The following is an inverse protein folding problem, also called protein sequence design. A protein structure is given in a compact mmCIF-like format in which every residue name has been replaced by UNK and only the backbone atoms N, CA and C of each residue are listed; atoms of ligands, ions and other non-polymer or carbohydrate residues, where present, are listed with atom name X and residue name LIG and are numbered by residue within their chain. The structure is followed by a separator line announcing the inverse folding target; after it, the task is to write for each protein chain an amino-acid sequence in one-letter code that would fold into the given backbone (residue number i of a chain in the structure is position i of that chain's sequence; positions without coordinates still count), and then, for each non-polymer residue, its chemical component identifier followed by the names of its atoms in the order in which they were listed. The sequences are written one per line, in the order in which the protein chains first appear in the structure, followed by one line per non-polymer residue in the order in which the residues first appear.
data_IF_522285708565
#
_entry.id   IF_522285708565
#
_cell.length_a   1.000
_cell.length_b   1.000
_cell.length_c   1.000
_cell.angle_alpha   90.00
_cell.angle_beta   90.00
_cell.angle_gamma   90.00
#
_symmetry.space_group_name_H-M   'P 1'
#
loop_
_entity.id
_entity.type
_entity.pdbx_description
1 polymer ?
#
# COMPACT_ATOMS: atom_id res chain seq x y z
N UNK A 1 26.47 6.65 -7.06
CA UNK A 1 24.89 6.65 -7.16
C UNK A 1 24.59 5.12 -7.75
N UNK A 2 23.85 4.70 -7.13
CA UNK A 2 22.79 3.11 -7.59
C UNK A 2 22.48 3.30 -9.00
N UNK A 3 22.76 2.32 -9.72
CA UNK A 3 22.50 2.47 -11.74
C UNK A 3 21.45 1.01 -11.75
N UNK A 4 20.48 1.23 -12.01
CA UNK A 4 19.29 0.31 -13.16
C UNK A 4 19.32 0.15 -14.46
N UNK A 5 19.49 -0.86 -14.84
CA UNK A 5 19.50 -1.11 -16.42
C UNK A 5 18.11 -1.82 -16.80
N UNK A 6 17.72 -1.24 -17.67
CA UNK A 6 16.29 -1.87 -18.41
C UNK A 6 16.43 -2.19 -19.86
N UNK A 7 16.23 -3.60 -19.44
CA UNK A 7 16.37 -3.88 -21.13
C UNK A 7 14.74 -4.26 -22.16
N UNK A 8 14.23 -3.41 -22.75
CA UNK A 8 13.90 -3.71 -23.46
C UNK A 8 13.05 -3.73 -24.71
N UNK A 9 12.43 -4.65 -25.64
CA UNK A 9 12.44 -5.20 -26.73
C UNK A 9 12.53 -4.29 -27.80
N UNK A 10 13.01 -4.59 -28.97
CA UNK A 10 12.97 -3.26 -30.07
C UNK A 10 12.38 -2.30 -30.68
N UNK A 11 10.44 -2.93 -30.67
CA UNK A 11 9.92 -2.12 -31.30
C UNK A 11 9.95 -0.86 -29.96
N UNK A 12 9.74 -1.64 -28.52
CA UNK A 12 9.58 -1.11 -27.74
C UNK A 12 10.40 0.34 -27.22
N UNK A 13 11.88 -0.24 -27.80
CA UNK A 13 12.88 1.12 -27.89
C UNK A 13 12.55 1.70 -29.08
N UNK A 14 12.07 1.49 -30.55
CA UNK A 14 11.75 2.39 -31.34
C UNK A 14 10.44 3.29 -31.41
N UNK A 15 9.74 2.68 -29.82
CA UNK A 15 8.23 3.67 -29.70
C UNK A 15 8.89 4.88 -29.04
N UNK A 16 9.73 4.25 -28.14
CA UNK A 16 10.70 5.34 -27.33
C UNK A 16 11.77 6.47 -27.74
N UNK A 17 12.16 5.88 -28.97
CA UNK A 17 13.19 6.51 -29.24
C UNK A 17 12.25 7.79 -30.36
N UNK A 18 11.05 7.82 -30.84
CA UNK A 18 9.96 8.49 -31.63
C UNK A 18 9.68 9.62 -30.42
N UNK A 19 9.69 9.37 -29.46
CA UNK A 19 9.68 10.09 -28.88
C UNK A 19 10.62 11.12 -27.53
N UNK A 20 11.46 11.89 -28.04
CA UNK A 20 12.53 12.28 -27.69
C UNK A 20 12.43 13.54 -26.04
N UNK A 21 11.29 13.71 -26.33
CA UNK A 21 10.85 15.00 -25.36
C UNK A 21 10.40 14.58 -24.81
N UNK A 22 10.86 13.14 -23.93
CA UNK A 22 10.10 12.18 -22.31
C UNK A 22 11.48 11.55 -22.49
N UNK A 23 11.50 12.24 -20.83
CA UNK A 23 13.33 11.46 -20.11
C UNK A 23 12.38 10.07 -19.36
N UNK A 24 12.47 8.89 -19.89
CA UNK A 24 12.43 7.67 -20.03
C UNK A 24 12.75 6.98 -18.56
N UNK A 25 14.05 7.69 -17.96
CA UNK A 25 15.04 7.33 -16.99
C UNK A 25 14.06 7.91 -15.89
N UNK A 26 13.33 9.53 -15.84
CA UNK A 26 12.49 9.64 -14.85
C UNK A 26 10.95 9.11 -14.31
N UNK A 27 10.68 8.58 -15.62
CA UNK A 27 9.39 7.82 -15.90
C UNK A 27 9.54 6.44 -15.25
N UNK A 28 10.87 5.86 -15.53
CA UNK A 28 10.96 4.37 -15.25
C UNK A 28 11.36 4.79 -13.11
N UNK A 29 11.82 5.61 -12.70
CA UNK A 29 12.40 6.46 -11.80
C UNK A 29 10.67 6.42 -10.47
N UNK A 30 10.04 7.34 -11.21
CA UNK A 30 8.88 7.68 -10.58
C UNK A 30 8.00 6.44 -10.72
N UNK A 31 7.72 5.78 -11.77
CA UNK A 31 6.93 3.96 -12.11
C UNK A 31 7.77 2.95 -10.55
N UNK A 32 8.96 2.91 -10.54
CA UNK A 32 9.35 2.04 -9.25
C UNK A 32 9.18 3.16 -8.13
N UNK A 33 9.15 3.97 -7.67
CA UNK A 33 9.20 4.72 -6.76
C UNK A 33 7.59 4.14 -6.04
N UNK A 34 6.48 4.58 -7.23
CA UNK A 34 4.87 4.34 -6.67
C UNK A 34 4.94 3.20 -6.25
N UNK A 35 5.35 2.13 -7.12
CA UNK A 35 5.15 0.50 -6.80
C UNK A 35 5.89 0.17 -5.72
N UNK A 36 6.86 0.70 -5.45
CA UNK A 36 7.54 0.24 -3.39
C UNK A 36 6.54 1.26 -2.80
N UNK A 37 6.14 1.88 -2.89
CA UNK A 37 4.96 3.03 -1.98
C UNK A 37 3.66 1.88 -2.08
N UNK A 38 3.29 1.82 -2.87
CA UNK A 38 2.03 0.84 -2.96
C UNK A 38 1.70 -0.63 -2.61
N UNK A 39 3.59 -0.91 -2.57
CA UNK A 39 3.78 -2.06 -1.94
C UNK A 39 3.72 -2.07 -0.61
N UNK A 40 4.70 -1.43 0.53
CA UNK A 40 4.77 -1.10 1.80
C UNK A 40 3.76 -0.92 2.17
N UNK A 41 2.72 0.12 1.47
CA UNK A 41 1.37 0.07 2.23
C UNK A 41 0.16 -1.02 2.21
N UNK A 42 0.04 -1.67 1.23
CA UNK A 42 -0.10 -3.37 1.44
C UNK A 42 0.79 -4.21 2.42
N UNK A 43 1.47 -4.10 2.53
CA UNK A 43 2.42 -4.57 3.90
C UNK A 43 2.03 -4.37 4.83
N UNK A 44 1.72 -2.94 5.43
CA UNK A 44 1.49 -2.22 6.22
C UNK A 44 -0.21 -2.38 6.65
N UNK A 45 -0.82 -2.50 6.26
CA UNK A 45 -2.39 -2.92 6.01
C UNK A 45 -2.25 -4.73 6.29
N UNK A 46 -1.72 -5.37 5.21
CA UNK A 46 -1.74 -6.66 5.67
C UNK A 46 -0.96 -7.33 6.73
N UNK A 47 -0.28 -6.24 7.04
CA UNK A 47 0.94 -6.46 8.75
C UNK A 47 -0.10 -6.04 9.72
N UNK A 48 -1.24 -5.25 9.33
CA UNK A 48 -1.79 -4.87 10.26
C UNK A 48 -3.02 -5.39 10.30
N UNK A 49 -3.22 -6.36 9.12
CA UNK A 49 -4.37 -7.99 9.39
C UNK A 49 -4.13 -9.17 9.74
N UNK A 50 -2.29 -9.55 9.93
CA UNK A 50 -2.44 -10.23 11.42
C UNK A 50 -2.90 -9.72 12.50
N UNK A 51 -4.26 -9.50 12.52
CA UNK A 51 -5.11 -9.82 13.68
C UNK A 51 -5.38 -11.01 13.93
N UNK A 52 -4.09 -11.24 15.38
CA UNK A 52 -4.19 -12.48 16.08
C UNK A 52 -5.85 -12.66 16.82
N UNK A 53 -5.67 -13.76 16.88
CA UNK A 53 -6.76 -14.25 17.99
C UNK A 53 -7.16 -13.10 19.65
N UNK A 54 -6.05 -12.43 19.73
CA UNK A 54 -6.14 -11.63 20.87
C UNK A 54 -6.37 -10.56 20.13
N UNK A 55 -6.35 -9.95 19.26
CA UNK A 55 -6.64 -8.53 18.83
C UNK A 55 -7.74 -8.56 18.35
N UNK A 56 -8.58 -9.90 17.62
CA UNK A 56 -9.77 -9.90 17.72
C UNK A 56 -10.51 -10.03 18.65
N UNK A 57 -10.27 -10.76 19.52
CA UNK A 57 -10.76 -10.70 21.13
C UNK A 57 -10.54 -9.59 21.81
N UNK A 58 -10.08 -8.85 21.66
CA UNK A 58 -9.51 -7.05 22.24
C UNK A 58 -11.26 -6.56 21.45
N UNK A 59 -10.92 -6.48 20.44
CA UNK A 59 -12.10 -5.58 19.97
C UNK A 59 -13.63 -6.01 20.16
N UNK A 60 -13.92 -7.18 20.49
CA UNK A 60 -15.03 -8.26 20.61
C UNK A 60 -15.09 -7.03 22.25
N UNK A 61 -14.38 -7.11 22.85
CA UNK A 61 -14.46 -6.98 24.33
C UNK A 61 -14.69 -5.46 24.33
N UNK A 62 -13.88 -4.48 23.66
CA UNK A 62 -14.19 -3.10 23.65
C UNK A 62 -15.35 -3.07 22.96
N UNK A 63 -16.26 -3.30 22.07
CA UNK A 63 -17.47 -3.65 21.74
C UNK A 63 -18.67 -3.83 22.43
N UNK A 64 -18.01 -5.24 23.11
CA UNK A 64 -19.11 -5.41 24.25
C UNK A 64 -19.37 -4.18 25.40
N UNK A 65 -18.18 -3.85 26.28
CA UNK A 65 -18.10 -2.45 27.06
C UNK A 65 -18.84 -1.51 26.61
N UNK A 66 -18.74 -1.06 25.38
CA UNK A 66 -19.18 0.40 24.96
C UNK A 66 -20.96 -0.16 24.47
N UNK A 67 -21.34 -0.95 24.06
CA UNK A 67 -22.85 -1.38 24.17
C UNK A 67 -22.99 -1.56 25.30
N UNK A 68 -22.68 -2.23 26.70
CA UNK A 68 -23.16 -2.05 28.03
C UNK A 68 -23.32 -0.62 28.45
N UNK A 69 -22.15 0.05 28.18
CA UNK A 69 -22.27 1.53 28.82
C UNK A 69 -23.19 2.10 28.31
N UNK A 70 -23.55 2.19 27.05
CA UNK A 70 -24.89 2.93 26.52
C UNK A 70 -26.22 2.22 27.23
N UNK A 71 -26.86 1.48 27.07
CA UNK A 71 -27.43 0.36 27.93
C UNK A 71 -28.20 0.66 29.31
N UNK A 72 -26.62 1.21 30.44
CA UNK A 72 -26.90 1.18 31.75
C UNK A 72 -27.08 3.07 31.72
N UNK A 73 -26.21 3.74 30.67
CA UNK A 73 -27.18 5.20 30.84
C UNK A 73 -28.64 5.27 30.43
N UNK A 74 -29.28 5.00 29.34
CA UNK A 74 -30.50 4.65 28.88
C UNK A 74 -31.56 4.08 30.15
N UNK A 75 -30.97 3.57 30.94
CA UNK A 75 -31.76 2.72 31.85
C UNK A 75 -32.01 3.65 33.58
N UNK A 76 -30.75 4.61 33.81
CA UNK A 76 -30.87 5.66 34.87
C UNK A 76 -31.65 6.64 35.01
#
# INVERSE_FOLDING_TARGET
MPSITVNVDDDLKARMENHPEINWSEVTRQTIQEKIEALEVMDELAGQSELTENDVQELAEKINERGRQRVDEESA
#
